data_IF_448476944154
#
_entry.id   IF_448476944154
#
_cell.length_a   1.000
_cell.length_b   1.000
_cell.length_c   1.000
_cell.angle_alpha   90.00
_cell.angle_beta   90.00
_cell.angle_gamma   90.00
#
_symmetry.space_group_name_H-M   'P 1'
#
loop_
_entity.id
_entity.type
_entity.pdbx_description
1 polymer ?
#
# COMPACT_ATOMS: atom_id res chain seq x y z
N UNK A 1 -12.64 -16.34 14.79
CA UNK A 1 -11.52 -15.54 14.73
C UNK A 1 -12.47 -15.38 13.48
N UNK A 2 -12.49 -14.35 12.58
CA UNK A 2 -13.47 -13.41 11.50
C UNK A 2 -11.69 -12.96 10.48
N UNK A 3 -12.85 -13.59 9.03
CA UNK A 3 -11.96 -13.13 7.81
C UNK A 3 -12.89 -12.40 7.50
N UNK A 4 -12.15 -11.57 6.38
CA UNK A 4 -12.44 -10.38 5.53
C UNK A 4 -12.00 -10.65 4.26
N UNK A 5 -12.99 -10.82 3.32
CA UNK A 5 -11.88 -11.06 2.12
C UNK A 5 -12.80 -10.30 0.39
N UNK A 6 -12.17 -9.82 -0.13
CA UNK A 6 -12.71 -8.96 -1.42
C UNK A 6 -12.49 -10.45 -2.43
N UNK A 7 -13.83 -10.14 -3.20
CA UNK A 7 -14.03 -10.85 -4.12
C UNK A 7 -15.13 -10.24 -5.46
N UNK A 8 -15.27 -10.55 -6.50
CA UNK A 8 -15.74 -10.36 -7.57
C UNK A 8 -16.79 -11.24 -8.44
N UNK A 9 -17.61 -10.25 -9.21
CA UNK A 9 -18.85 -11.63 -9.68
C UNK A 9 -18.61 -10.60 -11.08
N UNK A 10 -19.75 -11.12 -12.18
CA UNK A 10 -19.98 -10.96 -13.64
C UNK A 10 -18.67 -9.66 -14.24
N UNK A 11 -17.25 -10.63 -14.44
CA UNK A 11 -16.19 -10.20 -15.03
C UNK A 11 -15.74 -8.78 -14.16
N UNK A 12 -16.16 -8.20 -12.87
CA UNK A 12 -15.82 -7.20 -12.64
C UNK A 12 -16.66 -6.09 -12.48
N UNK A 13 -17.72 -6.46 -12.50
CA UNK A 13 -19.05 -5.09 -12.41
C UNK A 13 -19.70 -4.92 -11.02
N UNK A 14 -19.62 -6.23 -10.08
CA UNK A 14 -19.60 -6.00 -8.89
C UNK A 14 -18.12 -6.65 -8.07
N UNK A 15 -18.16 -5.76 -7.14
CA UNK A 15 -17.29 -6.02 -5.87
C UNK A 15 -17.90 -6.48 -4.72
N UNK A 16 -17.23 -7.33 -4.19
CA UNK A 16 -17.81 -8.13 -3.21
C UNK A 16 -16.62 -7.97 -2.15
N UNK A 17 -17.45 -7.67 -0.14
CA UNK A 17 -16.92 -7.80 0.74
C UNK A 17 -17.23 -8.72 1.22
N UNK A 18 -16.49 -9.87 1.78
CA UNK A 18 -17.26 -11.47 2.21
C UNK A 18 -17.05 -11.37 3.88
N UNK A 19 -17.53 -11.69 4.80
CA UNK A 19 -17.35 -11.97 6.16
C UNK A 19 -17.97 -13.11 6.58
N UNK A 20 -16.39 -14.32 6.70
CA UNK A 20 -16.17 -15.63 7.12
C UNK A 20 -16.06 -16.03 7.97
N UNK A 21 -16.15 -16.98 8.80
CA UNK A 21 -15.81 -17.56 9.81
C UNK A 21 -14.40 -18.21 9.30
N UNK A 22 -13.22 -17.56 10.45
CA UNK A 22 -11.88 -17.47 9.77
C UNK A 22 -11.71 -19.82 9.84
N UNK A 23 -12.51 -20.08 10.88
CA UNK A 23 -11.86 -21.76 11.53
C UNK A 23 -12.64 -22.43 10.33
N UNK A 24 -14.24 -22.69 9.73
CA UNK A 24 -14.49 -23.15 9.00
C UNK A 24 -14.92 -23.05 7.30
N UNK A 25 -14.33 -21.13 7.43
CA UNK A 25 -14.86 -20.53 5.98
C UNK A 25 -16.37 -20.43 5.66
N UNK A 26 -16.96 -20.76 6.64
CA UNK A 26 -18.53 -20.46 6.16
C UNK A 26 -18.56 -19.09 6.07
N UNK A 27 -19.46 -18.77 5.00
CA UNK A 27 -19.78 -17.24 4.67
C UNK A 27 -21.04 -16.53 5.91
N UNK A 28 -20.56 -15.47 6.79
CA UNK A 28 -21.31 -15.01 7.80
C UNK A 28 -22.63 -13.92 7.36
N UNK A 29 -21.71 -13.11 6.22
CA UNK A 29 -22.55 -11.82 5.16
C UNK A 29 -21.72 -11.51 4.14
N UNK A 30 -22.42 -11.24 3.13
CA UNK A 30 -21.45 -10.70 1.96
C UNK A 30 -22.31 -8.95 1.74
N UNK A 31 -21.67 -8.26 0.91
CA UNK A 31 -22.06 -7.01 0.65
C UNK A 31 -21.45 -6.83 -0.75
N UNK A 32 -22.52 -5.89 -1.47
CA UNK A 32 -22.33 -5.98 -3.12
C UNK A 32 -21.90 -4.63 -3.53
N UNK A 33 -21.06 -4.27 -4.32
CA UNK A 33 -20.62 -2.46 -4.64
C UNK A 33 -20.56 -2.65 -6.55
N UNK A 34 -21.62 -2.07 -6.89
CA UNK A 34 -21.64 -1.80 -8.49
C UNK A 34 -19.90 -1.31 -8.88
N UNK A 35 -19.55 -1.93 -9.78
CA UNK A 35 -18.41 -1.11 -10.42
C UNK A 35 -18.44 -1.54 -11.89
N UNK A 36 -17.48 -1.01 -12.81
CA UNK A 36 -17.09 -1.27 -14.09
C UNK A 36 -15.95 -2.54 -14.43
N UNK A 37 -16.56 -3.32 -15.03
CA UNK A 37 -15.33 -4.02 -15.53
C UNK A 37 -14.28 -3.40 -16.99
N UNK A 38 -13.28 -3.50 -17.03
CA UNK A 38 -12.25 -3.16 -17.84
C UNK A 38 -10.95 -4.24 -17.84
N UNK A 39 -10.03 -4.18 -19.24
CA UNK A 39 -9.02 -4.75 -19.48
C UNK A 39 -8.03 -5.18 -18.31
N UNK A 40 -7.89 -6.69 -17.57
CA UNK A 40 -7.33 -6.51 -16.51
C UNK A 40 -5.90 -7.85 -17.11
N UNK A 41 -4.90 -7.69 -16.96
CA UNK A 41 -3.90 -8.88 -17.06
C UNK A 41 -3.88 -10.33 -16.73
N UNK A 42 -3.52 -11.59 -17.32
CA UNK A 42 -3.60 -12.79 -16.46
C UNK A 42 -3.37 -12.71 -15.37
N UNK A 43 -2.64 -12.34 -15.01
CA UNK A 43 -2.21 -12.35 -13.93
C UNK A 43 -2.56 -11.78 -12.47
N UNK A 44 -3.66 -10.78 -12.61
CA UNK A 44 -4.41 -9.73 -11.77
C UNK A 44 -5.97 -9.69 -11.87
N UNK A 45 -6.56 -9.69 -10.83
CA UNK A 45 -8.22 -9.64 -10.81
C UNK A 45 -8.26 -8.34 -10.10
N UNK A 46 -9.66 -8.35 -10.62
CA UNK A 46 -10.39 -7.04 -9.68
C UNK A 46 -10.56 -7.15 -8.57
N UNK A 47 -10.05 -8.17 -8.00
CA UNK A 47 -10.44 -8.20 -6.24
C UNK A 47 -9.01 -8.38 -5.74
N UNK A 48 -7.78 -7.67 -5.93
CA UNK A 48 -6.31 -7.49 -5.22
C UNK A 48 -6.04 -7.13 -4.40
N UNK A 49 -6.45 -6.11 -4.11
CA UNK A 49 -6.53 -4.96 -3.12
C UNK A 49 -7.36 -5.84 -1.31
N UNK A 50 -6.61 -5.78 -0.57
CA UNK A 50 -6.80 -6.70 0.98
C UNK A 50 -7.65 -5.62 1.62
N UNK A 51 -8.61 -5.65 1.89
CA UNK A 51 -9.38 -4.92 2.83
C UNK A 51 -9.06 -5.22 4.50
N UNK A 52 -9.23 -3.29 4.91
CA UNK A 52 -8.46 -3.05 6.41
C UNK A 52 -9.78 -3.11 7.18
N UNK A 53 -9.15 -3.55 8.52
CA UNK A 53 -10.13 -3.69 9.51
C UNK A 53 -9.64 -3.08 10.75
N UNK A 54 -10.79 -2.48 11.65
CA UNK A 54 -11.12 -1.83 12.65
C UNK A 54 -11.66 -2.06 13.73
N UNK A 55 -11.65 -1.83 15.07
CA UNK A 55 -12.79 -2.17 15.97
C UNK A 55 -14.36 -1.99 15.94
N UNK A 56 -14.35 -0.83 14.28
CA UNK A 56 -16.36 -0.60 14.27
C UNK A 56 -16.32 -0.97 12.58
N UNK A 57 -15.38 -0.85 11.77
CA UNK A 57 -15.62 -1.05 10.22
C UNK A 57 -14.62 -2.28 9.32
N UNK A 58 -14.79 -2.56 8.54
CA UNK A 58 -13.98 -3.39 7.45
C UNK A 58 -14.25 -2.13 6.18
N UNK A 59 -13.29 -1.83 6.08
CA UNK A 59 -13.01 -0.69 4.88
C UNK A 59 -12.41 -1.65 3.76
N UNK A 60 -13.18 -1.09 2.23
CA UNK A 60 -12.76 -1.87 1.41
C UNK A 60 -12.50 -0.59 -0.54
N UNK A 61 -11.62 -0.97 -0.97
CA UNK A 61 -11.01 -0.08 -1.90
C UNK A 61 -10.89 -1.17 -3.08
N UNK A 62 -11.65 -0.13 -4.15
CA UNK A 62 -11.12 -1.06 -5.61
C UNK A 62 -10.90 0.27 -6.82
N UNK A 63 -10.39 0.35 -7.64
CA UNK A 63 -10.48 0.74 -8.75
C UNK A 63 -10.46 0.62 -10.27
N UNK A 64 -10.65 1.28 -11.39
CA UNK A 64 -11.19 1.33 -12.39
C UNK A 64 -10.28 2.73 -13.45
N UNK A 65 -10.09 2.49 -14.79
CA UNK A 65 -9.82 3.47 -15.42
C UNK A 65 -10.35 4.91 -15.14
N UNK A 66 -11.55 4.70 -14.43
CA UNK A 66 -12.78 6.13 -14.61
C UNK A 66 -12.52 6.60 -12.84
N UNK A 67 -12.04 5.49 -11.55
CA UNK A 67 -12.62 5.63 -10.85
C UNK A 67 -11.79 5.15 -9.65
N UNK A 68 -11.17 5.50 -8.53
CA UNK A 68 -11.06 4.74 -7.31
C UNK A 68 -11.99 5.36 -6.27
N UNK A 69 -12.59 3.99 -5.36
CA UNK A 69 -13.70 4.49 -4.52
C UNK A 69 -13.28 3.41 -3.33
N UNK A 70 -13.47 3.78 -2.35
CA UNK A 70 -13.50 3.21 -0.50
C UNK A 70 -14.70 2.49 -0.28
N UNK A 71 -14.79 2.03 0.43
CA UNK A 71 -16.35 1.86 1.33
C UNK A 71 -16.05 0.97 2.80
N UNK A 72 -16.58 1.91 3.64
CA UNK A 72 -16.75 1.33 5.03
C UNK A 72 -18.13 0.42 5.24
N UNK A 73 -18.22 -1.07 5.58
CA UNK A 73 -18.68 -1.51 6.20
C UNK A 73 -18.90 -2.43 7.42
N UNK A 74 -19.83 -1.64 8.19
CA UNK A 74 -19.93 -2.58 9.58
C UNK A 74 -19.70 -3.96 10.22
N UNK A 75 -19.02 -4.39 11.09
CA UNK A 75 -19.13 -5.68 11.33
C UNK A 75 -20.32 -6.99 10.92
N UNK A 76 -21.20 -6.27 11.19
CA UNK A 76 -22.88 -6.75 11.17
C UNK A 76 -23.05 -7.16 9.27
N UNK A 77 -22.73 -6.03 8.32
CA UNK A 77 -22.87 -6.11 6.84
C UNK A 77 -23.34 -5.03 6.63
N UNK A 78 -23.70 -4.01 7.41
CA UNK A 78 -24.46 -2.60 6.85
C UNK A 78 -23.36 -1.82 6.15
N UNK A 79 -23.68 -1.22 5.08
CA UNK A 79 -22.55 0.07 4.63
C UNK A 79 -22.93 1.20 5.63
N UNK A 80 -22.36 1.97 5.69
CA UNK A 80 -21.66 3.10 6.78
C UNK A 80 -21.40 4.39 5.69
N UNK A 81 -20.66 3.78 4.51
CA UNK A 81 -20.44 4.85 3.64
C UNK A 81 -19.52 4.36 2.69
N UNK A 82 -19.99 5.15 1.55
CA UNK A 82 -19.25 4.61 -0.13
C UNK A 82 -18.30 6.31 -0.35
N UNK A 83 -17.48 6.28 -0.40
CA UNK A 83 -16.15 7.60 -0.81
C UNK A 83 -17.61 8.18 -1.94
N UNK A 84 -17.06 9.29 -2.78
CA UNK A 84 -17.19 9.54 -4.05
C UNK A 84 -15.97 9.00 -4.90
N UNK A 85 -15.63 9.62 -6.27
CA UNK A 85 -14.65 9.15 -6.92
C UNK A 85 -13.74 9.84 -6.58
N UNK A 86 -12.44 9.47 -6.27
CA UNK A 86 -11.30 9.71 -5.58
C UNK A 86 -10.43 9.77 -6.54
N UNK A 87 -10.96 9.82 -7.80
CA UNK A 87 -9.93 9.64 -9.33
C UNK A 87 -9.80 8.58 -10.04
N UNK A 88 -9.52 8.93 -11.26
CA UNK A 88 -9.31 7.46 -11.89
C UNK A 88 -7.65 6.59 -11.79
N UNK A 89 -7.83 5.79 -11.54
CA UNK A 89 -6.81 4.78 -11.98
C UNK A 89 -6.23 4.12 -13.37
N UNK A 90 -5.52 5.02 -13.92
CA UNK A 90 -4.96 4.51 -15.13
C UNK A 90 -3.61 3.62 -15.60
N UNK A 91 -3.80 2.46 -15.99
CA UNK A 91 -2.53 1.86 -16.33
C UNK A 91 -2.56 -0.18 -16.74
N UNK A 92 -1.80 -0.38 -17.15
CA UNK A 92 -1.99 -1.75 -18.15
C UNK A 92 -2.59 -2.87 -17.24
N UNK A 93 -2.22 -2.67 -15.86
CA UNK A 93 -1.99 -3.78 -14.54
C UNK A 93 -3.29 -3.89 -13.64
N UNK A 94 -4.29 -2.51 -14.04
CA UNK A 94 -4.86 -2.54 -12.85
C UNK A 94 -4.52 -2.08 -11.37
N UNK A 95 -5.70 -2.08 -10.86
CA UNK A 95 -5.76 -1.75 -9.21
C UNK A 95 -4.82 -2.72 -8.13
N UNK A 96 -4.27 -3.11 -7.37
CA UNK A 96 -3.99 -3.56 -6.36
C UNK A 96 -3.21 -3.47 -4.50
N UNK A 97 -3.59 -1.92 -4.91
CA UNK A 97 -2.87 -1.03 -3.93
C UNK A 97 -4.53 -1.48 -2.74
N UNK A 98 -3.60 -1.70 -1.17
CA UNK A 98 -4.56 -1.62 0.01
C UNK A 98 -4.83 -0.41 0.61
N UNK A 99 -6.12 0.18 1.30
CA UNK A 99 -5.93 0.44 2.42
C UNK A 99 -5.39 0.37 3.51
N UNK A 100 -5.31 1.32 4.30
CA UNK A 100 -4.93 0.90 5.97
C UNK A 100 -5.51 2.73 6.66
N UNK A 101 -5.82 1.80 7.97
CA UNK A 101 -6.22 2.56 9.02
C UNK A 101 -5.21 3.16 10.00
N UNK A 102 -5.16 4.38 10.11
CA UNK A 102 -4.59 4.99 11.34
C UNK A 102 -5.07 5.91 11.83
N UNK A 103 -5.37 6.21 13.59
CA UNK A 103 -6.35 6.80 14.02
C UNK A 103 -7.98 7.31 13.20
N UNK A 104 -8.35 8.32 13.35
CA UNK A 104 -9.53 8.60 12.95
C UNK A 104 -9.47 8.57 10.83
N UNK A 105 -8.49 7.48 10.08
CA UNK A 105 -7.92 8.02 8.74
C UNK A 105 -8.19 6.94 8.43
N UNK A 106 -8.87 6.57 7.45
CA UNK A 106 -8.18 5.65 6.13
C UNK A 106 -7.81 6.05 5.13
N UNK A 107 -6.75 5.54 4.61
CA UNK A 107 -5.35 5.81 3.99
C UNK A 107 -5.35 4.90 3.12
N UNK A 108 -5.16 5.60 1.36
CA UNK A 108 -4.56 4.71 0.34
C UNK A 108 -3.85 5.71 -0.54
N UNK A 109 -2.99 4.78 -1.72
CA UNK A 109 -2.47 5.63 -2.53
C UNK A 109 -3.14 5.46 -4.15
N UNK A 110 -3.49 6.19 -5.03
CA UNK A 110 -4.07 6.53 -6.13
C UNK A 110 -2.96 6.71 -6.64
N UNK A 111 -2.13 5.57 -7.78
CA UNK A 111 -1.48 6.18 -9.06
C UNK A 111 -1.85 5.89 -10.63
N UNK A 112 -1.40 6.60 -11.16
CA UNK A 112 -1.51 6.53 -12.45
C UNK A 112 -0.25 6.36 -13.38
N UNK A 113 -0.51 5.30 -14.48
CA UNK A 113 0.67 5.39 -15.41
C UNK A 113 1.21 6.75 -16.15
N UNK A 114 2.36 6.84 -16.50
CA UNK A 114 2.72 8.63 -17.44
C UNK A 114 2.49 9.38 -16.45
N UNK A 115 2.36 10.59 -17.01
CA UNK A 115 2.35 11.85 -16.79
C UNK A 115 1.06 12.25 -16.36
N UNK A 116 0.14 11.06 -15.40
CA UNK A 116 -1.37 11.17 -14.94
C UNK A 116 -1.00 11.93 -13.24
N UNK A 117 -2.13 12.47 -12.92
CA UNK A 117 -1.80 12.97 -11.62
C UNK A 117 -2.51 11.69 -11.04
N UNK A 118 -1.04 11.54 -9.92
CA UNK A 118 -1.03 10.44 -8.47
C UNK A 118 -1.23 11.19 -7.28
N UNK A 119 -2.08 10.45 -6.49
CA UNK A 119 -2.08 11.28 -5.07
C UNK A 119 -1.84 10.22 -3.91
N UNK A 120 -1.74 10.74 -2.71
CA UNK A 120 -2.04 10.02 -1.67
C UNK A 120 -3.32 10.34 -0.76
N UNK A 121 -3.87 9.70 -0.06
CA UNK A 121 -5.54 10.38 -0.12
C UNK A 121 -5.46 9.68 1.44
N UNK A 122 -6.31 10.45 2.22
CA UNK A 122 -6.65 10.25 3.47
C UNK A 122 -8.00 10.93 3.68
N UNK A 123 -9.02 9.69 4.18
CA UNK A 123 -10.42 9.44 4.33
C UNK A 123 -10.32 9.50 5.82
N UNK A 124 -11.78 10.60 6.57
CA UNK A 124 -12.24 10.40 7.46
C UNK A 124 -12.75 8.75 7.99
N UNK A 125 -12.51 7.80 9.28
CA UNK A 125 -13.00 6.80 8.81
C UNK A 125 -14.03 6.35 9.22
N UNK A 126 -15.11 7.49 9.55
CA UNK A 126 -16.33 7.50 10.18
C UNK A 126 -17.41 8.29 9.02
N UNK A 127 -16.79 8.64 8.25
CA UNK A 127 -18.13 9.46 7.85
C UNK A 127 -17.13 9.49 5.67
N UNK A 128 -15.74 8.91 5.49
CA UNK A 128 -15.35 8.79 4.16
C UNK A 128 -15.24 10.19 3.32
N UNK A 129 -15.35 11.35 4.21
CA UNK A 129 -14.98 12.37 3.72
C UNK A 129 -13.33 12.28 3.52
N UNK A 130 -12.62 13.34 2.38
CA UNK A 130 -11.20 13.58 2.19
C UNK A 130 -11.06 14.50 3.46
N UNK A 131 -10.12 13.97 4.19
CA UNK A 131 -9.44 14.85 4.90
C UNK A 131 -8.16 15.68 4.01
N UNK A 132 -7.53 15.02 3.62
CA UNK A 132 -6.25 15.53 2.93
C UNK A 132 -6.05 14.64 1.32
N UNK A 133 -5.20 15.41 0.75
CA UNK A 133 -5.08 14.79 -0.92
C UNK A 133 -3.57 15.03 -0.72
N UNK A 134 -2.34 14.71 -1.12
CA UNK A 134 -1.06 15.25 -1.20
C UNK A 134 -0.13 15.08 -2.89
N UNK A 135 -0.37 15.67 -4.12
CA UNK A 135 -0.66 14.85 -5.18
C UNK A 135 1.05 14.75 -5.38
N UNK A 136 1.03 13.76 -5.85
CA UNK A 136 2.47 12.99 -6.44
C UNK A 136 2.89 12.79 -7.76
N UNK A 137 4.09 12.97 -8.01
CA UNK A 137 3.88 12.36 -9.47
C UNK A 137 3.77 11.14 -10.08
N UNK A 138 3.12 11.08 -11.18
CA UNK A 138 2.95 9.60 -11.70
C UNK A 138 4.20 9.29 -12.52
N UNK A 139 3.96 7.71 -13.10
CA UNK A 139 5.35 6.94 -13.52
C UNK A 139 4.65 5.96 -13.65
N UNK A 140 4.69 4.84 -13.03
CA UNK A 140 3.94 3.50 -12.99
C UNK A 140 2.78 3.42 -12.26
N UNK A 141 2.02 2.39 -11.83
CA UNK A 141 1.07 2.00 -11.02
C UNK A 141 2.11 1.27 -9.89
N UNK A 142 2.04 1.72 -8.47
CA UNK A 142 2.39 1.02 -7.98
C UNK A 142 1.79 0.67 -6.82
N UNK A 143 1.55 -0.32 -6.27
CA UNK A 143 0.93 -1.64 -5.72
C UNK A 143 1.12 -1.81 -4.48
N UNK A 144 2.74 -1.25 -3.67
CA UNK A 144 2.80 -1.08 -2.43
C UNK A 144 2.13 -1.25 -1.36
N UNK A 145 1.34 -1.12 -0.18
CA UNK A 145 0.86 -0.71 0.72
C UNK A 145 1.01 -0.23 1.70
N UNK A 146 0.98 1.51 1.86
CA UNK A 146 1.63 1.85 3.34
C UNK A 146 1.51 1.40 4.34
N UNK A 147 2.38 1.63 5.23
CA UNK A 147 2.67 1.57 6.84
C UNK A 147 2.87 2.74 7.58
N UNK A 148 2.53 2.34 9.46
CA UNK A 148 2.94 3.21 9.94
C UNK A 148 4.11 3.64 10.53
N UNK A 149 5.08 4.65 10.32
CA UNK A 149 6.20 5.17 11.03
C UNK A 149 5.78 5.66 11.94
N UNK A 150 6.27 5.22 13.41
CA UNK A 150 6.36 6.00 14.39
C UNK A 150 7.60 6.34 15.12
N UNK A 151 8.72 7.25 14.89
CA UNK A 151 9.94 7.70 14.90
C UNK A 151 9.57 8.17 16.73
N UNK A 152 10.52 7.75 17.43
CA UNK A 152 10.93 8.43 18.99
C UNK A 152 10.58 10.08 18.68
N UNK A 153 9.65 10.03 19.85
CA UNK A 153 9.68 12.04 19.87
C UNK A 153 8.37 12.55 18.74
N UNK A 154 8.72 11.79 17.76
CA UNK A 154 7.82 12.32 16.65
C UNK A 154 6.24 12.27 16.63
N UNK A 155 5.24 12.93 16.05
CA UNK A 155 4.27 12.11 15.41
C UNK A 155 4.16 11.12 14.44
N UNK A 156 2.81 10.55 14.25
CA UNK A 156 3.25 9.56 12.81
C UNK A 156 3.20 9.49 11.87
N UNK A 157 4.08 9.19 11.10
CA UNK A 157 4.09 9.01 9.61
C UNK A 157 3.50 7.96 8.88
N UNK A 158 3.33 8.16 7.70
CA UNK A 158 2.79 7.11 6.79
C UNK A 158 3.71 7.27 5.78
N UNK A 159 4.17 5.72 5.55
CA UNK A 159 5.62 5.76 4.50
C UNK A 159 4.61 4.85 3.41
N UNK A 160 4.98 5.95 2.11
CA UNK A 160 5.00 5.60 0.94
C UNK A 160 6.15 4.63 0.39
N UNK A 161 5.66 3.70 -0.81
CA UNK A 161 6.79 3.56 -1.60
C UNK A 161 6.50 3.73 -3.12
N UNK A 162 7.13 4.48 -4.27
CA UNK A 162 6.35 4.59 -5.23
C UNK A 162 8.08 4.50 -6.37
N UNK A 163 7.92 4.26 -7.59
CA UNK A 163 8.77 4.67 -8.40
C UNK A 163 8.43 5.03 -9.22
N UNK A 164 8.68 6.54 -9.88
CA UNK A 164 9.83 6.35 -9.65
C UNK A 164 10.73 7.82 -8.50
N UNK A 165 9.43 7.84 -7.48
CA UNK A 165 9.95 8.83 -6.75
C UNK A 165 10.81 8.54 -5.53
N UNK A 166 10.61 6.93 -5.07
CA UNK A 166 11.37 6.21 -3.78
C UNK A 166 10.52 6.09 -2.40
N UNK A 167 11.02 6.63 -1.49
CA UNK A 167 10.59 6.33 -0.61
C UNK A 167 9.82 7.75 0.22
N UNK A 168 8.68 7.97 1.18
CA UNK A 168 7.97 9.23 0.97
C UNK A 168 7.48 8.93 2.54
N UNK A 169 7.49 9.43 3.11
CA UNK A 169 6.96 10.39 5.02
C UNK A 169 6.34 11.12 4.78
N UNK A 170 5.35 10.64 5.01
CA UNK A 170 3.75 11.83 5.20
C UNK A 170 3.51 11.82 6.51
N UNK A 171 3.26 13.14 7.05
CA UNK A 171 2.70 13.61 8.81
C UNK A 171 1.42 12.98 8.95
N UNK A 172 0.85 11.84 9.49
CA UNK A 172 -0.32 11.40 9.23
C UNK A 172 -1.32 12.46 9.98
N UNK A 173 -1.21 13.25 10.35
CA UNK A 173 -2.53 14.25 11.00
C UNK A 173 -2.15 15.33 9.86
N UNK A 174 -1.19 16.05 9.55
CA UNK A 174 -1.75 16.77 8.34
C UNK A 174 -1.41 16.81 6.91
N UNK A 175 -1.25 15.48 6.54
CA UNK A 175 -0.68 15.17 5.38
C UNK A 175 0.17 16.05 4.18
N UNK A 176 1.00 16.56 4.96
CA UNK A 176 2.50 17.22 4.88
C UNK A 176 3.36 16.27 4.51
N UNK A 177 4.27 16.54 3.45
CA UNK A 177 5.41 15.79 3.37
C UNK A 177 6.37 16.23 4.28
N UNK A 178 6.69 14.93 5.27
CA UNK A 178 8.17 15.06 6.43
C UNK A 178 9.65 15.20 5.81
N UNK A 179 9.07 13.84 4.81
CA UNK A 179 10.47 13.49 3.93
C UNK A 179 10.15 12.85 2.46
N UNK A 180 11.26 12.81 1.67
CA UNK A 180 11.45 12.08 0.65
C UNK A 180 12.95 11.75 0.44
N UNK A 181 12.86 10.52 0.22
CA UNK A 181 14.42 9.36 -0.23
C UNK A 181 14.30 9.00 -1.84
N UNK A 182 14.95 9.65 -2.39
CA UNK A 182 15.06 8.62 -4.19
C UNK A 182 16.22 7.86 -3.56
N UNK A 183 15.57 6.62 -3.45
CA UNK A 183 16.21 5.36 -2.80
C UNK A 183 15.81 4.38 -4.45
N UNK A 184 15.62 4.97 -5.80
CA UNK A 184 15.40 3.60 -6.57
C UNK A 184 16.21 4.50 -7.76
N UNK A 185 16.66 3.43 -8.93
CA UNK A 185 16.81 3.87 -10.04
C UNK A 185 15.89 4.52 -11.10
N UNK A 186 15.84 5.49 -11.76
CA UNK A 186 14.68 6.16 -12.25
C UNK A 186 15.11 6.21 -13.65
N UNK A 187 16.12 5.46 -14.33
CA UNK A 187 16.45 4.37 -15.69
C UNK A 187 15.55 4.06 -16.65
N UNK A 188 15.01 2.49 -15.57
CA UNK A 188 14.28 1.64 -15.79
C UNK A 188 13.14 1.61 -15.50
N UNK A 189 11.89 1.69 -15.79
CA UNK A 189 10.47 1.59 -15.30
C UNK A 189 9.94 0.37 -14.22
N UNK A 190 10.44 0.28 -13.10
CA UNK A 190 10.50 -0.51 -12.06
C UNK A 190 8.86 -0.45 -11.51
N UNK A 191 8.32 -0.90 -10.57
CA UNK A 191 7.25 -1.55 -9.48
C UNK A 191 7.76 -0.94 -8.01
N UNK A 192 7.42 -0.49 -6.99
CA UNK A 192 6.69 -0.93 -5.49
C UNK A 192 5.77 -1.51 -5.66
N UNK A 193 6.02 -2.67 -5.78
CA UNK A 193 4.97 -4.04 -4.79
C UNK A 193 4.82 -4.53 -4.03
N UNK A 194 6.20 -4.78 -3.72
CA UNK A 194 6.12 -5.19 -1.80
C UNK A 194 6.11 -3.51 -1.06
N UNK A 195 5.19 -4.08 0.28
CA UNK A 195 4.77 -2.73 0.93
C UNK A 195 5.82 -2.92 1.64
N UNK A 196 6.43 -1.49 2.42
CA UNK A 196 7.75 -1.36 3.36
C UNK A 196 7.13 -2.20 4.51
N UNK A 197 8.33 -2.16 5.55
CA UNK A 197 8.05 -2.77 6.64
C UNK A 197 8.69 -1.90 7.72
N UNK A 198 8.54 -1.87 8.88
CA UNK A 198 8.82 -0.74 9.98
C UNK A 198 9.55 -1.78 11.23
N UNK A 199 10.72 -1.76 11.68
CA UNK A 199 11.18 -2.21 13.00
C UNK A 199 11.65 -1.58 13.29
N UNK A 200 11.71 -1.30 14.92
CA UNK A 200 11.87 -0.26 15.74
C UNK A 200 11.83 1.17 14.53
N UNK A 201 12.90 1.75 14.94
CA UNK A 201 13.32 3.10 13.86
C UNK A 201 13.51 3.17 12.77
N UNK A 202 13.66 1.60 11.87
CA UNK A 202 13.98 1.66 10.67
C UNK A 202 12.73 0.93 9.94
N UNK A 203 12.95 1.79 8.99
CA UNK A 203 12.15 1.18 7.69
C UNK A 203 12.79 0.34 6.61
N UNK A 204 12.20 -0.42 5.82
CA UNK A 204 12.94 -1.10 4.79
C UNK A 204 12.16 -1.20 3.47
N UNK A 205 11.83 -0.78 2.26
CA UNK A 205 11.70 -1.02 1.42
C UNK A 205 12.16 -1.67 0.10
N UNK A 206 11.07 -1.86 -0.57
CA UNK A 206 12.18 -2.41 -2.25
C UNK A 206 11.15 -1.90 -3.56
N UNK A 207 11.91 -1.40 -4.67
CA UNK A 207 11.66 -1.66 -5.73
C UNK A 207 12.24 -2.09 -6.55
N UNK A 208 11.28 -3.07 -8.01
CA UNK A 208 11.81 -3.73 -8.55
C UNK A 208 11.30 -3.71 -10.16
N UNK A 209 12.32 -4.27 -10.91
CA UNK A 209 11.84 -5.18 -11.94
C UNK A 209 11.99 -6.36 -12.18
N UNK A 210 11.11 -7.03 -13.09
CA UNK A 210 11.17 -8.38 -13.14
C UNK A 210 12.37 -9.01 -13.26
N UNK A 211 12.67 -8.69 -14.24
CA UNK A 211 15.02 -8.94 -15.04
C UNK A 211 15.82 -8.51 -13.52
N UNK A 212 16.15 -6.98 -13.47
CA UNK A 212 16.66 -5.94 -13.06
C UNK A 212 16.33 -4.30 -13.46
N UNK A 213 16.79 -3.32 -13.07
CA UNK A 213 17.29 -3.49 -11.16
C UNK A 213 16.36 -4.24 -10.38
N UNK A 214 16.60 -4.33 -9.31
CA UNK A 214 16.01 -4.63 -8.34
C UNK A 214 16.59 -4.00 -6.87
N UNK A 215 16.09 -3.20 -6.08
CA UNK A 215 17.25 -2.27 -4.62
C UNK A 215 15.78 -2.83 -3.41
N UNK A 216 16.94 -2.74 -2.11
CA UNK A 216 16.44 -3.16 -1.31
C UNK A 216 17.21 -2.25 -0.35
N UNK A 217 16.29 -1.15 0.33
CA UNK A 217 17.05 -0.21 1.08
C UNK A 217 16.49 -0.36 2.85
N UNK A 218 17.33 0.01 3.36
CA UNK A 218 17.29 0.27 4.86
C UNK A 218 17.29 1.54 5.16
N UNK A 219 16.39 2.51 5.91
CA UNK A 219 16.04 3.66 6.04
C UNK A 219 16.00 3.89 7.72
N UNK A 220 16.44 4.90 8.12
CA UNK A 220 15.86 5.21 9.68
C UNK A 220 16.35 7.00 9.73
N UNK A 221 15.73 7.45 10.87
CA UNK A 221 16.18 8.94 11.29
C UNK A 221 17.58 9.19 11.51
N UNK A 222 18.00 10.02 10.90
CA UNK A 222 19.57 10.81 10.53
C UNK A 222 19.53 11.53 12.33
N UNK A 223 20.48 11.79 12.99
CA UNK A 223 21.37 12.71 13.68
C UNK A 223 21.03 13.88 14.03
N UNK A 224 20.50 14.74 13.18
CA UNK A 224 19.94 16.25 13.65
C UNK A 224 18.62 16.01 14.17
N UNK A 225 18.11 14.97 14.33
CA UNK A 225 16.71 14.87 14.60
C UNK A 225 15.17 15.80 13.82
N UNK A 226 15.90 16.48 12.63
CA UNK A 226 15.00 17.35 12.09
C UNK A 226 14.30 16.27 11.50
N UNK A 227 12.55 16.82 11.17
CA UNK A 227 12.01 15.66 10.91
C UNK A 227 11.96 15.00 9.27
N UNK A 228 12.88 15.78 8.32
CA UNK A 228 13.14 15.28 7.68
C UNK A 228 14.69 14.81 7.35
N UNK A 229 14.85 15.08 8.03
CA UNK A 229 16.78 13.52 8.63
C UNK A 229 16.13 12.78 8.38
N UNK A 230 16.56 11.85 7.14
CA UNK A 230 15.98 10.21 7.05
C UNK A 230 17.46 10.32 6.38
N UNK A 231 18.21 8.85 6.35
CA UNK A 231 19.43 8.39 5.95
C UNK A 231 19.63 6.97 5.71
N UNK A 232 19.95 6.66 4.60
CA UNK A 232 20.03 5.36 4.27
C UNK A 232 21.30 4.68 5.41
N UNK A 233 21.05 3.46 5.82
CA UNK A 233 21.65 2.78 6.57
C UNK A 233 22.90 1.54 5.89
N UNK A 234 21.95 1.14 5.03
CA UNK A 234 22.74 0.24 4.21
C UNK A 234 21.30 -0.39 3.34
N UNK A 235 21.69 -0.93 2.09
CA UNK A 235 21.38 -0.99 0.56
C UNK A 235 21.36 -2.58 0.28
N UNK A 236 20.68 -3.41 -0.16
CA UNK A 236 21.03 -4.65 -1.45
C UNK A 236 20.34 -4.21 -2.90
N UNK A 237 21.25 -4.31 -3.98
CA UNK A 237 21.10 -4.02 -5.36
C UNK A 237 21.11 -5.35 -5.91
N UNK A 238 20.37 -6.50 -5.67
CA UNK A 238 21.30 -7.65 -6.46
C UNK A 238 19.43 -8.64 -6.99
N UNK A 239 19.61 -9.75 -7.45
CA UNK A 239 18.66 -10.82 -8.11
C UNK A 239 17.77 -11.02 -6.34
N UNK A 240 18.35 -11.45 -5.32
CA UNK A 240 17.71 -11.71 -4.19
C UNK A 240 16.79 -11.34 -3.87
N UNK A 241 16.83 -9.78 -4.01
CA UNK A 241 15.44 -8.80 -3.57
C UNK A 241 14.85 -8.97 -4.24
N UNK A 242 13.40 -9.00 -3.66
CA UNK A 242 11.59 -9.37 -3.98
C UNK A 242 11.14 -8.37 -4.93
N UNK A 243 10.49 -8.68 -5.90
CA UNK A 243 10.06 -8.11 -7.00
C UNK A 243 8.54 -7.47 -6.30
N UNK A 244 7.85 -9.05 -5.89
CA UNK A 244 6.06 -9.65 -5.87
C UNK A 244 6.04 -9.60 -3.78
N UNK A 245 6.73 -10.30 -3.37
CA UNK A 245 6.90 -10.98 -2.38
C UNK A 245 6.94 -10.08 -1.28
N UNK A 246 6.15 -9.07 -0.04
CA UNK A 246 6.99 -8.50 0.90
C UNK A 246 7.59 -9.03 2.52
N UNK A 247 8.42 -8.24 2.29
CA UNK A 247 9.72 -8.34 3.65
C UNK A 247 8.50 -8.78 4.95
N UNK A 248 9.98 -9.55 5.83
CA UNK A 248 8.82 -9.80 6.91
C UNK A 248 10.20 -9.51 8.03
N UNK A 249 10.20 -8.92 9.27
CA UNK A 249 10.56 -8.58 10.17
C UNK A 249 10.65 -9.24 11.39
N UNK A 250 11.72 -10.35 11.88
CA UNK A 250 11.28 -11.00 13.04
C UNK A 250 12.50 -11.24 13.86
N UNK A 251 12.46 -11.04 15.02
CA UNK A 251 14.04 -11.25 16.33
C UNK A 251 15.07 -10.59 15.48
N UNK A 252 14.87 -9.13 15.02
CA UNK A 252 15.86 -8.02 14.92
C UNK A 252 16.64 -8.68 13.31
N UNK A 253 15.75 -9.97 12.58
CA UNK A 253 16.24 -10.00 11.17
C UNK A 253 15.60 -9.90 9.98
N UNK A 254 15.94 -9.25 8.73
CA UNK A 254 14.66 -8.91 7.65
C UNK A 254 14.98 -10.35 6.91
N UNK A 255 13.76 -10.70 6.83
CA UNK A 255 13.33 -11.77 5.74
C UNK A 255 13.31 -11.43 4.31
N UNK A 256 14.28 -11.39 3.45
CA UNK A 256 13.24 -11.42 1.95
C UNK A 256 13.46 -12.80 1.25
N UNK A 257 11.66 -12.74 0.35
CA UNK A 257 11.97 -13.95 -0.78
C UNK A 257 11.82 -13.08 -1.70
N UNK A 258 12.82 -13.92 -2.86
CA UNK A 258 12.82 -13.51 -4.16
C UNK A 258 11.59 -14.28 -5.04
N UNK A 259 11.43 -13.87 -5.82
CA UNK A 259 10.17 -14.16 -7.20
C UNK A 259 10.96 -15.41 -7.79
N UNK A 260 11.64 -15.80 -7.25
CA UNK A 260 12.79 -17.30 -7.78
C UNK A 260 12.88 -17.80 -6.82
N UNK A 261 12.01 -17.96 -5.37
CA UNK A 261 11.51 -18.83 -4.42
C UNK A 261 13.00 -19.18 -3.15
N UNK A 262 13.83 -18.07 -3.67
CA UNK A 262 14.96 -17.88 -2.79
C UNK A 262 14.80 -17.38 -1.82
N UNK A 263 14.50 -17.46 -0.18
CA UNK A 263 14.57 -16.44 1.04
C UNK A 263 16.47 -16.55 1.64
N UNK A 264 16.32 -14.96 1.54
CA UNK A 264 17.57 -14.70 1.93
C UNK A 264 17.42 -13.83 3.68
N UNK A 265 18.27 -13.96 4.40
CA UNK A 265 18.09 -13.58 6.30
C UNK A 265 19.28 -12.62 5.97
N UNK A 266 19.05 -11.19 6.52
CA UNK A 266 19.71 -10.19 6.98
C UNK A 266 19.86 -9.69 8.18
N UNK A 267 20.59 -8.81 9.03
CA UNK A 267 20.40 -8.39 10.74
C UNK A 267 20.01 -7.29 10.29
N UNK A 268 18.76 -6.96 10.07
CA UNK A 268 18.30 -5.81 10.07
C UNK A 268 19.49 -4.27 10.16
N UNK A 269 19.61 -4.63 11.19
CA UNK A 269 20.22 -3.10 11.85
C UNK A 269 21.14 -3.34 10.20
N UNK A 270 22.05 -3.91 10.06
CA UNK A 270 23.57 -3.77 9.25
C UNK A 270 23.06 -4.47 7.96
N UNK A 271 22.23 -5.33 7.35
CA UNK A 271 22.47 -5.77 6.34
C UNK A 271 23.21 -7.32 6.07
#
# INVERSE_FOLDING_TARGET
GQLYVNCESDSGRTRILEKRDARTGKLQWRQEFGSSSHRTPKFNTYASSTPCVDEHHVYLAWGTPKELRLAAVDHSGQLVWQSESLGPVKGGHGFATSPIVHDNLVVIARDTEGKGDSALIALDRKTGQTVWTVPRQGGRLNYSTPCVFQPQGRGAQLVFVAWPIGVTGIDAASGKRAWEIAAFSTEQGERAIASPVVHNDMIFATCAFTSSPKHLVALKPGPSGAPDDMEEVWRVDNASVPHIPSLIVYDGRLYAWSDQGICTCYEAETG
#
